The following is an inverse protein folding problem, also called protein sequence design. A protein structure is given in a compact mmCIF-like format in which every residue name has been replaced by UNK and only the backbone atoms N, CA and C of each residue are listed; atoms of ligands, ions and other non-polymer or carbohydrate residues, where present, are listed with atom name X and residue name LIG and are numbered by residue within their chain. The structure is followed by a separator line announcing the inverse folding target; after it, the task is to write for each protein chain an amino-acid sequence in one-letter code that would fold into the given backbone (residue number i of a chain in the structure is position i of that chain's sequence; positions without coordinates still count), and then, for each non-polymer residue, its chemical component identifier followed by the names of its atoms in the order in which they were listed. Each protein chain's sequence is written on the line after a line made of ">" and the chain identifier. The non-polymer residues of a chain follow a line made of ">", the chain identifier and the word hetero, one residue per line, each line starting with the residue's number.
data_IF_465791024951
#
_entry.id   IF_465791024951
#
_cell.length_a   1.000
_cell.length_b   1.000
_cell.length_c   1.000
_cell.angle_alpha   90.00
_cell.angle_beta   90.00
_cell.angle_gamma   90.00
#
_symmetry.space_group_name_H-M   'P 1'
#
loop_
_entity.id
_entity.type
_entity.pdbx_description
1 polymer ?
#
# COMPACT_ATOMS: atom_id res chain seq x y z
N UNK A 1 -20.42 35.15 22.89
CA UNK A 1 -19.87 33.98 22.56
C UNK A 1 -20.44 32.80 23.04
N UNK A 2 -21.42 32.15 22.70
CA UNK A 2 -22.02 30.84 23.59
C UNK A 2 -21.62 29.52 22.63
N UNK A 3 -21.30 28.07 23.64
CA UNK A 3 -20.89 26.98 22.78
C UNK A 3 -21.25 26.26 23.53
N UNK A 4 -21.54 25.36 22.66
CA UNK A 4 -22.67 24.30 23.08
C UNK A 4 -21.24 22.73 22.83
N UNK A 5 -21.04 21.86 23.85
CA UNK A 5 -20.21 20.91 23.92
C UNK A 5 -21.14 19.42 23.35
N UNK A 6 -20.65 18.22 22.21
CA UNK A 6 -21.15 17.38 22.46
C UNK A 6 -20.25 16.11 22.74
N UNK A 7 -20.63 15.60 23.28
CA UNK A 7 -19.63 14.08 23.50
C UNK A 7 -19.97 13.06 22.31
N UNK A 8 -19.00 12.95 21.45
CA UNK A 8 -18.40 12.29 20.32
C UNK A 8 -18.46 10.38 21.29
N UNK A 9 -18.92 9.50 20.76
CA UNK A 9 -19.10 8.27 20.91
C UNK A 9 -17.70 7.74 20.96
N UNK A 10 -17.17 6.83 21.89
CA UNK A 10 -15.63 6.24 21.32
C UNK A 10 -15.99 5.65 19.86
N UNK A 11 -15.07 5.81 19.12
CA UNK A 11 -14.94 5.12 17.79
C UNK A 11 -15.51 5.81 16.93
N UNK A 12 -16.50 6.95 16.73
CA UNK A 12 -17.12 7.66 16.10
C UNK A 12 -16.07 8.87 15.76
N UNK A 13 -16.47 9.93 14.26
CA UNK A 13 -16.14 11.09 14.54
C UNK A 13 -17.66 11.84 13.75
N UNK A 14 -17.69 12.99 14.29
CA UNK A 14 -18.71 14.04 13.81
C UNK A 14 -18.36 14.02 11.53
N UNK A 15 -19.50 13.49 10.99
CA UNK A 15 -19.57 13.26 9.64
C UNK A 15 -19.85 14.75 9.09
N UNK A 16 -21.01 15.00 9.64
CA UNK A 16 -21.98 16.58 9.09
C UNK A 16 -22.45 17.44 10.29
N UNK A 17 -22.59 18.13 10.14
CA UNK A 17 -23.64 19.25 11.37
C UNK A 17 -24.55 19.88 10.31
N UNK A 18 -26.00 19.97 10.30
CA UNK A 18 -27.19 20.57 9.74
C UNK A 18 -27.47 22.18 10.82
N UNK A 19 -27.55 22.74 10.29
CA UNK A 19 -26.80 24.43 10.94
C UNK A 19 -28.23 24.90 11.13
N UNK A 20 -29.49 24.39 10.41
CA UNK A 20 -30.93 24.80 10.52
C UNK A 20 -31.67 23.71 11.61
N UNK A 21 -31.14 22.74 11.76
CA UNK A 21 -31.75 21.91 12.66
C UNK A 21 -31.30 21.53 14.06
N UNK A 22 -29.85 21.44 13.68
CA UNK A 22 -28.78 21.19 14.87
C UNK A 22 -28.38 20.14 14.95
N UNK A 23 -28.58 19.24 14.09
CA UNK A 23 -28.41 17.51 13.91
C UNK A 23 -27.16 17.41 13.73
N UNK A 24 -26.01 16.96 14.44
CA UNK A 24 -24.98 15.90 13.94
C UNK A 24 -25.16 15.05 13.84
N UNK A 25 -24.16 14.07 12.83
CA UNK A 25 -24.09 13.08 12.00
C UNK A 25 -22.80 12.43 12.36
N UNK A 26 -22.78 11.55 13.33
CA UNK A 26 -21.17 10.82 13.63
C UNK A 26 -21.73 9.47 12.31
N UNK A 27 -19.96 9.08 11.99
CA UNK A 27 -19.77 7.93 11.68
C UNK A 27 -18.57 7.24 12.28
N UNK A 28 -18.27 6.12 12.27
CA UNK A 28 -17.28 5.70 12.74
C UNK A 28 -16.16 5.71 11.63
N UNK A 29 -15.37 6.23 13.12
CA UNK A 29 -13.73 5.90 12.58
C UNK A 29 -13.29 4.67 12.00
N UNK A 30 -12.56 4.92 10.61
CA UNK A 30 -12.26 3.89 9.75
C UNK A 30 -11.10 3.45 10.77
N UNK A 31 -10.87 2.16 10.81
CA UNK A 31 -10.07 1.01 11.35
C UNK A 31 -8.65 1.87 10.37
N UNK A 32 -7.46 1.16 11.27
CA UNK A 32 -6.07 1.02 10.62
C UNK A 32 -6.10 0.56 9.35
N UNK A 33 -5.34 0.81 8.54
CA UNK A 33 -5.53 0.01 7.16
C UNK A 33 -4.62 -1.81 7.26
N UNK A 34 -4.08 -1.26 8.38
CA UNK A 34 -3.41 -3.16 8.97
C UNK A 34 -4.51 -3.84 9.32
N UNK A 35 -5.95 -3.47 9.76
CA UNK A 35 -6.46 -3.85 10.96
C UNK A 35 -7.59 -4.28 9.84
N UNK A 36 -7.85 -3.61 8.32
CA UNK A 36 -8.80 -4.46 7.54
C UNK A 36 -8.23 -5.21 6.70
N UNK A 37 -6.81 -4.95 6.22
CA UNK A 37 -6.10 -6.11 5.74
C UNK A 37 -5.57 -7.01 5.96
N UNK A 38 -6.36 -8.44 6.06
CA UNK A 38 -5.97 -9.75 6.59
C UNK A 38 -5.84 -10.74 5.87
N UNK A 39 -6.13 -10.86 4.92
CA UNK A 39 -6.40 -11.71 3.52
C UNK A 39 -5.94 -11.22 1.69
N UNK A 40 -6.10 -11.95 0.76
CA UNK A 40 -5.78 -11.41 -0.55
C UNK A 40 -7.71 -11.14 -0.62
N UNK A 41 -8.27 -11.87 0.10
CA UNK A 41 -9.83 -10.89 -0.30
C UNK A 41 -9.90 -9.63 0.39
N UNK A 42 -9.52 -9.19 1.21
CA UNK A 42 -9.91 -7.88 1.73
C UNK A 42 -8.60 -7.03 0.77
N UNK A 43 -7.55 -7.09 0.05
CA UNK A 43 -6.77 -6.32 -1.23
C UNK A 43 -8.02 -6.08 -2.23
N UNK A 44 -8.96 -7.36 -2.38
CA UNK A 44 -9.59 -7.41 -4.02
C UNK A 44 -10.76 -6.21 -3.65
N UNK A 45 -11.01 -6.73 -2.30
CA UNK A 45 -12.33 -5.44 -2.08
C UNK A 45 -12.26 -4.31 -1.92
N UNK A 46 -11.11 -3.87 -1.07
CA UNK A 46 -10.60 -2.10 -1.30
C UNK A 46 -9.94 -1.46 -2.68
N UNK A 47 -9.85 -2.46 -3.77
CA UNK A 47 -9.36 -2.23 -5.15
C UNK A 47 -10.71 -2.43 -5.91
N UNK A 48 -11.98 -2.51 -5.24
CA UNK A 48 -13.55 -2.56 -5.73
C UNK A 48 -13.16 -3.74 -7.16
N UNK A 49 -13.09 -4.87 -7.11
CA UNK A 49 -12.69 -5.78 -7.78
C UNK A 49 -12.48 -7.63 -7.11
N UNK A 50 -12.43 -8.76 -8.03
CA UNK A 50 -12.82 -9.83 -7.38
C UNK A 50 -11.46 -10.84 -7.97
N UNK A 51 -11.07 -11.74 -6.91
CA UNK A 51 -10.33 -12.98 -7.80
C UNK A 51 -10.41 -13.33 -8.62
N UNK A 52 -11.37 -13.55 -8.95
CA UNK A 52 -12.25 -14.19 -10.48
C UNK A 52 -12.27 -12.98 -11.44
N UNK A 53 -12.38 -11.91 -11.45
CA UNK A 53 -11.72 -11.15 -12.59
C UNK A 53 -10.39 -10.77 -13.03
N UNK A 54 -9.58 -10.66 -11.40
CA UNK A 54 -8.27 -10.32 -11.50
C UNK A 54 -7.65 -11.90 -12.47
N UNK A 55 -7.85 -13.18 -12.11
CA UNK A 55 -7.33 -14.30 -12.73
C UNK A 55 -7.64 -14.53 -14.19
N UNK A 56 -9.46 -13.57 -14.37
CA UNK A 56 -9.43 -13.80 -15.65
C UNK A 56 -8.41 -12.79 -16.62
N UNK A 57 -8.46 -11.31 -16.40
CA UNK A 57 -7.14 -10.49 -16.59
C UNK A 57 -6.39 -10.88 -16.97
N UNK A 58 -4.97 -12.07 -16.43
CA UNK A 58 -4.27 -12.36 -16.05
C UNK A 58 -4.02 -13.69 -16.61
N UNK A 59 -5.04 -13.96 -17.34
CA UNK A 59 -5.37 -15.57 -17.76
C UNK A 59 -3.98 -15.48 -19.07
N UNK A 60 -3.36 -16.64 -19.05
CA UNK A 60 -2.33 -16.79 -20.03
C UNK A 60 -1.07 -16.07 -19.82
N UNK A 61 -0.65 -15.19 -18.74
CA UNK A 61 0.60 -14.45 -18.29
C UNK A 61 0.79 -15.41 -17.26
N UNK A 62 2.40 -15.22 -17.35
CA UNK A 62 3.22 -15.95 -16.51
C UNK A 62 3.46 -15.76 -15.25
N UNK A 63 3.20 -16.60 -14.13
CA UNK A 63 3.06 -17.01 -12.89
C UNK A 63 3.98 -15.32 -12.25
N UNK A 64 4.84 -15.26 -12.30
CA UNK A 64 5.77 -13.87 -12.08
C UNK A 64 4.79 -12.85 -12.45
N UNK A 65 4.59 -12.46 -13.70
CA UNK A 65 3.87 -11.21 -13.98
C UNK A 65 2.63 -11.03 -13.53
N UNK A 66 1.43 -12.09 -13.23
CA UNK A 66 0.68 -11.88 -12.17
C UNK A 66 0.61 -11.85 -11.39
N UNK A 67 2.03 -12.37 -10.31
CA UNK A 67 2.14 -11.91 -8.81
C UNK A 67 2.34 -10.50 -8.65
N UNK A 68 3.29 -9.80 -10.08
CA UNK A 68 3.79 -8.33 -10.14
C UNK A 68 2.41 -7.48 -10.14
N UNK A 69 1.65 -8.12 -10.82
CA UNK A 69 0.42 -7.01 -10.69
C UNK A 69 -0.37 -7.26 -9.55
N UNK A 70 -0.79 -8.68 -8.85
CA UNK A 70 -1.37 -8.74 -7.38
C UNK A 70 -0.41 -7.57 -6.47
N UNK A 71 0.58 -7.21 -6.52
CA UNK A 71 1.90 -6.46 -5.74
C UNK A 71 1.09 -4.94 -5.96
N UNK A 72 0.62 -4.34 -7.73
CA UNK A 72 0.19 -3.05 -7.25
C UNK A 72 -1.05 -3.03 -6.72
N UNK A 73 -2.11 -4.07 -6.16
CA UNK A 73 -3.16 -3.89 -5.76
C UNK A 73 -3.21 -4.04 -4.16
N UNK A 74 -1.80 -4.89 -3.52
CA UNK A 74 -1.79 -4.70 -2.20
C UNK A 74 -1.31 -3.31 -1.86
N UNK A 75 0.05 -3.19 -2.72
CA UNK A 75 0.24 -1.15 -2.50
C UNK A 75 -1.02 -0.24 -2.66
N UNK A 76 -1.68 -0.44 -3.55
CA UNK A 76 -3.05 0.53 -3.79
C UNK A 76 -3.79 0.22 -2.25
N UNK A 77 -4.06 -1.00 -1.99
CA UNK A 77 -4.92 -1.37 -0.68
C UNK A 77 -3.88 -0.47 0.37
N UNK A 78 -3.03 -1.03 1.19
CA UNK A 78 -2.43 0.06 1.71
C UNK A 78 -2.47 1.62 1.76
N UNK A 79 -1.81 1.91 0.61
CA UNK A 79 -2.50 3.47 0.28
C UNK A 79 -3.81 4.09 0.50
N UNK A 80 -4.37 3.03 0.40
CA UNK A 80 -5.95 3.50 0.58
C UNK A 80 -6.55 3.97 -1.19
N UNK A 81 -6.30 3.58 -2.15
CA UNK A 81 -5.89 4.21 -3.34
C UNK A 81 -5.24 5.46 -3.73
N UNK A 82 -4.92 6.27 -2.93
CA UNK A 82 -4.29 7.75 -2.95
C UNK A 82 -2.98 7.53 -3.35
N UNK A 83 -2.45 8.00 -4.92
CA UNK A 83 -1.15 8.34 -5.41
C UNK A 83 -0.01 9.10 -4.16
N UNK A 84 0.95 8.38 -3.79
CA UNK A 84 1.86 9.44 -3.37
C UNK A 84 2.34 10.45 -3.98
N UNK A 85 2.44 11.65 -3.40
CA UNK A 85 2.72 12.90 -3.71
C UNK A 85 4.45 12.65 -3.65
N UNK A 86 5.46 13.43 -4.78
CA UNK A 86 7.02 13.01 -4.30
C UNK A 86 7.26 14.27 -4.36
N UNK A 87 6.55 15.60 -4.17
CA UNK A 87 6.66 16.66 -3.75
C UNK A 87 6.76 17.70 -3.37
N UNK A 88 6.18 16.41 -2.02
CA UNK A 88 5.75 16.83 -0.22
C UNK A 88 7.42 16.32 0.82
N UNK A 89 8.39 15.96 0.16
CA UNK A 89 9.58 15.47 0.47
C UNK A 89 9.59 14.79 1.99
N UNK A 90 8.17 14.18 1.64
CA UNK A 90 8.42 12.84 2.68
C UNK A 90 8.72 11.47 2.56
N UNK A 91 9.70 10.68 2.99
CA UNK A 91 9.95 9.33 2.55
C UNK A 91 8.69 8.47 1.78
N UNK A 92 9.76 7.52 0.87
CA UNK A 92 8.71 6.83 0.11
C UNK A 92 9.21 5.16 0.71
N UNK A 93 8.29 4.32 1.08
CA UNK A 93 8.71 2.97 1.06
C UNK A 93 8.39 1.75 0.05
N UNK A 94 9.28 0.93 -0.26
CA UNK A 94 9.43 0.08 -1.05
C UNK A 94 10.12 -1.06 -0.21
N UNK A 95 9.49 -2.77 -0.58
CA UNK A 95 10.05 -3.57 0.17
C UNK A 95 11.58 -3.87 -0.41
N UNK A 96 12.82 -4.43 -0.10
CA UNK A 96 13.90 -4.83 -0.79
C UNK A 96 13.88 -6.14 -0.37
N UNK A 97 14.24 -7.09 -0.93
CA UNK A 97 13.97 -8.45 -0.99
C UNK A 97 15.51 -8.72 -1.09
N UNK A 98 16.47 -9.43 0.11
CA UNK A 98 17.72 -10.25 -0.74
C UNK A 98 17.86 -11.38 -0.72
N UNK A 99 17.73 -11.60 -2.31
CA UNK A 99 17.52 -12.57 -2.61
C UNK A 99 19.20 -13.56 -3.44
N UNK A 100 19.52 -13.80 -2.12
CA UNK A 100 20.86 -15.42 -1.79
C UNK A 100 21.76 -14.46 -2.54
N UNK A 101 22.11 -14.00 -3.24
CA UNK A 101 22.96 -13.54 -4.55
C UNK A 101 23.69 -12.07 -4.00
N UNK A 102 25.17 -11.94 -3.34
CA UNK A 102 25.73 -10.35 -3.02
C UNK A 102 25.42 -9.59 -4.14
N UNK A 103 25.16 -9.56 -5.60
CA UNK A 103 25.03 -9.31 -6.78
C UNK A 103 23.40 -9.48 -7.16
N UNK A 104 22.64 -9.97 -6.55
CA UNK A 104 20.97 -10.40 -6.43
C UNK A 104 19.99 -9.49 -7.48
N UNK A 105 20.17 -9.11 -8.54
CA UNK A 105 19.38 -8.48 -9.21
C UNK A 105 19.44 -9.02 -10.80
N UNK A 106 20.54 -9.92 -11.27
CA UNK A 106 20.73 -10.07 -12.40
C UNK A 106 21.87 -9.19 -12.99
N UNK A 107 22.52 -8.31 -12.78
CA UNK A 107 23.39 -7.46 -12.73
C UNK A 107 24.95 -7.96 -13.40
N UNK A 108 25.20 -8.76 -14.85
CA UNK A 108 26.33 -8.79 -15.40
C UNK A 108 26.92 -7.78 -15.86
N UNK A 109 28.19 -7.65 -14.31
CA UNK A 109 29.00 -6.47 -14.80
C UNK A 109 30.79 -7.32 -15.43
N UNK A 110 31.37 -6.38 -16.19
CA UNK A 110 32.53 -7.33 -16.37
C UNK A 110 33.82 -6.54 -16.21
N UNK A 111 33.52 -5.18 -15.20
CA UNK A 111 34.51 -4.57 -14.45
C UNK A 111 33.74 -3.84 -13.45
N UNK A 112 34.08 -3.54 -12.45
CA UNK A 112 33.54 -2.16 -11.60
C UNK A 112 34.67 -1.19 -10.93
N UNK A 113 34.19 0.14 -11.35
CA UNK A 113 35.50 1.00 -10.79
C UNK A 113 34.17 1.91 -9.30
N UNK A 114 34.69 2.02 -8.56
CA UNK A 114 33.99 2.61 -7.57
C UNK A 114 33.97 4.25 -7.34
N UNK A 115 32.99 4.35 -8.35
CA UNK A 115 32.49 5.81 -7.95
C UNK A 115 31.16 5.76 -7.35
N UNK A 116 30.93 6.38 -6.60
CA UNK A 116 30.11 7.06 -5.51
C UNK A 116 29.18 7.99 -6.24
N UNK A 117 28.05 6.94 -7.02
CA UNK A 117 27.03 8.16 -7.62
C UNK A 117 26.00 8.45 -6.74
N UNK A 118 25.17 9.45 -5.75
CA UNK A 118 24.18 9.20 -5.04
C UNK A 118 22.65 9.13 -6.11
N UNK A 119 22.19 8.22 -6.56
CA UNK A 119 20.85 8.06 -7.31
C UNK A 119 19.87 7.69 -6.52
N UNK A 120 18.75 8.42 -6.43
CA UNK A 120 17.64 7.94 -5.38
C UNK A 120 16.55 7.37 -6.41
N UNK A 121 16.76 6.32 -7.08
CA UNK A 121 15.37 5.87 -8.00
C UNK A 121 15.04 5.03 -7.36
N UNK A 122 13.85 5.90 -7.56
CA UNK A 122 12.69 3.80 -7.41
C UNK A 122 10.88 4.85 -7.05
N UNK A 123 10.41 5.17 -8.03
CA UNK A 123 9.38 5.62 -8.57
C UNK A 123 8.10 4.68 -8.68
N UNK A 124 8.39 3.93 -8.77
CA UNK A 124 7.03 2.48 -8.70
C UNK A 124 6.71 1.50 -7.36
N UNK A 125 5.41 1.39 -7.20
CA UNK A 125 4.71 0.33 -5.92
C UNK A 125 5.57 1.37 -4.58
N UNK A 126 5.39 2.61 -4.00
CA UNK A 126 5.66 2.75 -3.21
C UNK A 126 4.66 3.28 -1.90
N UNK A 127 5.23 2.56 -0.81
CA UNK A 127 3.90 2.53 0.38
C UNK A 127 4.34 4.09 0.65
N UNK A 128 2.93 4.99 1.24
CA UNK A 128 3.23 6.64 1.48
C UNK A 128 2.22 7.01 2.50
N UNK A 129 2.57 8.23 3.26
CA UNK A 129 1.86 8.70 4.36
C UNK A 129 2.81 8.61 5.65
N UNK A 130 1.87 9.23 6.57
CA UNK A 130 2.43 8.77 8.29
C UNK A 130 3.18 7.80 8.56
N UNK A 131 2.12 6.30 8.44
CA UNK A 131 2.31 4.94 8.47
C UNK A 131 3.31 4.37 7.47
N UNK A 132 3.76 5.17 6.40
CA UNK A 132 4.03 4.34 4.74
C UNK A 132 5.39 3.36 5.34
N UNK A 133 6.05 3.37 6.15
CA UNK A 133 6.87 2.22 6.57
C UNK A 133 6.44 1.05 7.38
N UNK A 134 5.46 1.10 8.55
CA UNK A 134 4.74 0.52 9.05
C UNK A 134 3.94 -0.76 8.23
N UNK A 135 2.88 0.23 7.32
CA UNK A 135 2.10 -0.47 6.40
C UNK A 135 2.85 -1.35 5.12
N UNK A 136 3.70 -0.87 4.80
CA UNK A 136 5.29 -1.86 4.17
C UNK A 136 5.61 -3.09 4.71
N UNK A 137 5.96 -2.83 5.98
CA UNK A 137 6.09 -3.98 6.71
C UNK A 137 5.19 -5.30 7.22
N UNK A 138 4.02 -4.48 7.50
CA UNK A 138 3.21 -5.22 7.23
C UNK A 138 2.04 -5.66 6.14
N UNK A 139 2.18 -5.38 4.96
CA UNK A 139 1.96 -6.05 3.78
C UNK A 139 2.64 -7.13 3.36
N UNK A 140 4.26 -6.65 3.27
CA UNK A 140 5.45 -7.68 3.49
C UNK A 140 4.96 -9.21 4.31
N UNK A 141 4.96 -8.89 5.42
CA UNK A 141 4.83 -10.24 6.15
C UNK A 141 3.61 -10.76 5.76
N UNK A 142 2.60 -10.42 5.79
CA UNK A 142 0.91 -10.70 5.65
C UNK A 142 1.44 -11.71 3.73
N UNK A 143 1.78 -10.61 2.98
CA UNK A 143 1.64 -11.16 1.58
C UNK A 143 3.40 -12.04 1.16
N UNK A 144 4.27 -12.24 1.84
CA UNK A 144 5.65 -12.72 1.28
C UNK A 144 5.92 -13.85 0.45
N UNK A 145 4.88 -14.88 0.02
CA UNK A 145 4.56 -15.72 -0.79
C UNK A 145 4.31 -14.91 -1.91
N UNK A 146 3.61 -13.84 -2.07
CA UNK A 146 3.15 -13.32 -3.57
C UNK A 146 4.37 -12.12 -3.83
N UNK A 147 4.71 -11.16 -2.85
CA UNK A 147 6.33 -10.96 -3.03
C UNK A 147 7.38 -12.11 -3.90
N UNK A 148 7.39 -13.34 -3.25
CA UNK A 148 8.68 -14.15 -3.59
C UNK A 148 7.97 -14.66 -5.13
N UNK A 149 6.78 -14.87 -5.37
CA UNK A 149 6.58 -15.43 -6.97
C UNK A 149 6.72 -14.43 -7.88
N UNK A 150 6.34 -13.16 -7.81
CA UNK A 150 6.74 -12.13 -8.44
C UNK A 150 8.39 -11.61 -9.11
N UNK A 151 8.98 -12.14 -8.07
CA UNK A 151 10.62 -12.20 -8.20
C UNK A 151 11.01 -13.47 -8.51
N UNK A 152 10.55 -14.59 -9.09
CA UNK A 152 11.24 -15.91 -9.35
C UNK A 152 10.71 -15.90 -11.07
N UNK A 153 11.53 -15.58 -11.93
CA UNK A 153 11.03 -16.56 -12.86
C UNK A 153 11.98 -17.55 -13.63
#
# INVERSE_FOLDING_TARGET
>A
MQTLTINIPEGFRIKSFDEKTGEVSFEPVPKDIKERINSLQDIFELNNTTQEDFDNKWKGFEPHEKAAALEILIVAAYNEGKLPDFTDGTYKYYPRFKMGSPSGLGFSYFVCVRWNSLSTVGSRLVFHGKNGYENMLDAVEKFLPQYKDSRTL
#
